data_IF_733717326912
#
_entry.id   IF_733717326912
#
_cell.length_a   1.000
_cell.length_b   1.000
_cell.length_c   1.000
_cell.angle_alpha   90.00
_cell.angle_beta   90.00
_cell.angle_gamma   90.00
#
_symmetry.space_group_name_H-M   'P 1'
#
loop_
_entity.id
_entity.type
_entity.pdbx_description
1 polymer ?
#
# COMPACT_ATOMS: atom_id res chain seq x y z
N UNK A 1 40.68 20.99 -13.46
CA UNK A 1 40.42 22.31 -12.65
C UNK A 1 39.20 22.02 -12.46
N UNK A 2 39.14 22.12 -10.92
CA UNK A 2 37.49 22.31 -10.23
C UNK A 2 36.74 23.49 -10.59
N UNK A 3 35.84 23.55 -11.85
CA UNK A 3 34.69 24.71 -11.43
C UNK A 3 34.65 25.12 -10.35
N UNK A 4 34.68 26.10 -9.77
CA UNK A 4 34.31 27.03 -8.52
C UNK A 4 32.66 26.76 -8.53
N UNK A 5 32.06 26.07 -7.57
CA UNK A 5 30.45 26.11 -7.58
C UNK A 5 30.12 27.49 -7.79
N UNK A 6 29.05 28.07 -8.10
CA UNK A 6 28.53 29.21 -7.84
C UNK A 6 27.55 28.98 -6.72
N UNK A 7 27.68 30.69 -5.95
CA UNK A 7 26.91 30.69 -5.00
C UNK A 7 25.41 30.66 -4.80
N UNK A 8 24.74 30.55 -6.46
CA UNK A 8 23.36 29.35 -6.73
C UNK A 8 23.20 28.43 -6.05
N UNK A 9 24.67 27.16 -5.99
CA UNK A 9 24.55 26.03 -6.26
C UNK A 9 24.39 25.90 -4.39
N UNK A 10 25.32 26.73 -3.51
CA UNK A 10 25.10 26.50 -2.37
C UNK A 10 23.78 26.45 -1.57
N UNK A 11 23.09 27.54 -2.11
CA UNK A 11 21.94 27.60 -1.61
C UNK A 11 20.80 26.87 -1.65
N UNK A 12 20.82 26.23 -3.35
CA UNK A 12 20.08 25.40 -3.95
C UNK A 12 20.20 24.11 -3.40
N UNK A 13 21.54 23.31 -2.90
CA UNK A 13 22.16 22.74 -1.96
C UNK A 13 21.44 22.76 -0.61
N UNK A 14 21.49 23.70 -0.15
CA UNK A 14 21.22 23.61 1.36
C UNK A 14 19.20 23.73 1.59
N UNK A 15 18.54 24.69 0.04
CA UNK A 15 17.50 24.21 0.75
C UNK A 15 17.06 22.62 0.17
N UNK A 16 17.44 22.20 -1.06
CA UNK A 16 17.42 20.44 -1.37
C UNK A 16 17.46 19.63 0.16
N UNK A 17 18.34 19.80 0.67
CA UNK A 17 18.88 18.95 2.03
C UNK A 17 18.12 19.45 3.36
N UNK A 18 17.56 20.45 3.20
CA UNK A 18 16.18 21.07 4.56
C UNK A 18 15.10 20.30 3.80
N UNK A 19 14.83 20.50 2.68
CA UNK A 19 13.80 19.39 2.36
C UNK A 19 13.73 17.84 2.69
N UNK A 20 14.93 17.78 1.87
CA UNK A 20 14.61 16.02 2.14
C UNK A 20 15.00 15.73 3.88
N UNK A 21 15.91 16.66 4.47
CA UNK A 21 15.94 16.50 6.10
C UNK A 21 14.14 16.66 6.18
N UNK A 22 13.61 17.21 6.04
CA UNK A 22 11.79 17.89 6.55
C UNK A 22 11.09 16.31 6.00
N UNK A 23 11.37 16.41 5.17
CA UNK A 23 10.26 14.72 4.15
C UNK A 23 10.75 13.42 4.93
N UNK A 24 11.73 13.19 5.45
CA UNK A 24 12.36 12.44 6.00
C UNK A 24 12.81 12.05 7.40
N UNK A 25 12.10 13.25 8.04
CA UNK A 25 12.38 13.88 9.09
C UNK A 25 11.45 12.79 10.09
N UNK A 26 10.12 12.16 9.95
CA UNK A 26 9.27 11.09 10.77
C UNK A 26 10.01 10.13 10.51
N UNK A 27 10.72 9.57 9.06
CA UNK A 27 11.01 8.43 8.91
C UNK A 27 12.47 8.22 9.75
N UNK A 28 13.11 9.06 10.09
CA UNK A 28 14.51 9.29 11.30
C UNK A 28 13.93 8.86 12.57
N UNK A 29 12.69 9.99 12.11
CA UNK A 29 12.16 9.70 14.13
C UNK A 29 11.82 8.38 14.59
N UNK A 30 11.40 7.63 13.44
CA UNK A 30 10.65 6.33 13.81
C UNK A 30 12.30 5.25 13.48
N UNK A 31 12.69 5.23 13.16
CA UNK A 31 13.95 4.70 13.00
C UNK A 31 14.76 4.64 14.51
N UNK A 32 14.92 6.04 14.70
CA UNK A 32 15.86 6.51 16.11
C UNK A 32 14.45 5.76 17.64
N UNK A 33 13.32 6.27 17.55
CA UNK A 33 12.29 5.83 18.51
C UNK A 33 12.21 3.95 18.37
N UNK A 34 12.32 3.03 17.48
CA UNK A 34 12.47 1.83 17.12
C UNK A 34 14.05 0.90 17.94
N UNK A 35 14.91 1.90 18.40
CA UNK A 35 16.23 1.26 18.94
C UNK A 35 15.18 1.65 20.81
N UNK A 36 14.21 1.61 20.92
CA UNK A 36 13.81 1.70 22.97
C UNK A 36 13.93 0.46 23.14
N UNK A 37 14.22 0.48 24.62
CA UNK A 37 13.78 -0.74 25.29
C UNK A 37 12.32 -1.33 25.73
N UNK A 38 11.69 -2.15 26.36
CA UNK A 38 10.50 -2.05 26.52
C UNK A 38 9.69 -0.92 27.35
N UNK A 39 10.77 -0.22 28.01
CA UNK A 39 9.89 0.65 28.66
C UNK A 39 9.53 2.11 27.71
N UNK A 40 9.82 1.89 26.37
CA UNK A 40 10.05 2.90 25.70
C UNK A 40 9.04 3.33 25.15
N UNK A 41 8.56 4.52 24.76
CA UNK A 41 7.68 5.09 24.34
C UNK A 41 7.19 5.16 23.04
N UNK A 42 6.17 5.87 22.20
CA UNK A 42 6.75 5.99 20.79
C UNK A 42 6.72 7.67 20.57
N UNK A 43 7.05 8.27 21.44
CA UNK A 43 7.62 9.82 21.38
C UNK A 43 8.65 10.05 22.14
N UNK A 44 9.65 11.35 21.74
CA UNK A 44 10.52 11.67 22.59
C UNK A 44 10.52 12.48 24.06
N UNK A 45 11.17 12.46 24.88
CA UNK A 45 12.63 12.02 25.02
C UNK A 45 12.76 10.30 25.29
N UNK A 46 13.69 9.34 24.43
CA UNK A 46 14.19 8.28 24.59
C UNK A 46 14.29 7.72 25.43
N UNK A 47 13.65 6.66 26.29
CA UNK A 47 13.72 5.98 27.44
C UNK A 47 14.82 4.72 26.90
N UNK A 48 16.64 5.25 27.33
CA UNK A 48 17.37 4.38 26.81
C UNK A 48 17.72 3.75 25.21
N UNK A 49 18.55 3.49 25.33
CA UNK A 49 19.04 2.59 23.88
C UNK A 49 18.74 0.87 24.10
N UNK A 50 18.58 -0.05 23.49
CA UNK A 50 18.15 -0.91 22.91
C UNK A 50 17.84 -1.86 22.02
N UNK A 51 18.18 -2.88 21.21
CA UNK A 51 17.77 -3.50 20.31
C UNK A 51 17.00 -4.70 20.98
N UNK A 52 16.22 -4.53 21.81
CA UNK A 52 14.85 -5.44 22.21
C UNK A 52 14.11 -5.71 21.06
N UNK A 53 12.86 -4.65 20.74
CA UNK A 53 12.44 -4.40 19.42
C UNK A 53 12.67 -5.40 18.23
N UNK A 54 13.64 -5.01 17.52
CA UNK A 54 13.91 -6.31 16.93
C UNK A 54 14.38 -7.52 17.02
N UNK A 55 14.85 -7.92 18.09
CA UNK A 55 15.07 -9.10 18.58
C UNK A 55 13.78 -9.99 19.03
N UNK A 56 12.59 -9.00 19.34
CA UNK A 56 11.10 -9.73 19.34
C UNK A 56 10.49 -9.60 18.21
N UNK A 57 11.01 -8.98 17.17
CA UNK A 57 10.18 -8.72 15.16
C UNK A 57 11.28 -9.82 14.94
N UNK A 58 12.49 -10.38 15.03
CA UNK A 58 12.95 -11.80 14.17
C UNK A 58 12.31 -12.89 15.49
N UNK A 59 11.76 -13.07 16.27
CA UNK A 59 11.51 -14.09 17.23
C UNK A 59 9.79 -14.47 16.94
N UNK A 60 9.56 -13.77 16.25
CA UNK A 60 7.93 -13.64 15.53
C UNK A 60 6.88 -14.12 16.93
N UNK A 61 7.54 -13.91 18.07
CA UNK A 61 6.63 -14.46 19.74
C UNK A 61 5.73 -12.88 19.68
N UNK A 62 4.76 -13.04 19.56
CA UNK A 62 3.25 -12.21 20.06
C UNK A 62 2.56 -11.88 19.26
N UNK A 63 1.27 -12.13 19.36
CA UNK A 63 -0.14 -11.79 18.77
C UNK A 63 0.06 -11.51 17.08
N UNK A 64 1.47 -11.43 16.36
CA UNK A 64 1.13 -10.80 14.73
C UNK A 64 2.28 -11.32 14.11
N UNK A 65 1.68 -12.00 13.61
CA UNK A 65 3.00 -12.65 12.69
C UNK A 65 3.44 -11.98 11.88
N UNK A 66 4.54 -11.53 11.72
CA UNK A 66 4.94 -10.15 10.70
C UNK A 66 5.40 -10.87 9.41
N UNK A 67 5.89 -11.75 9.22
CA UNK A 67 6.46 -12.70 8.29
C UNK A 67 5.56 -13.04 8.01
N UNK A 68 4.63 -13.76 8.25
CA UNK A 68 3.74 -14.03 7.80
C UNK A 68 2.63 -12.79 7.02
N UNK A 69 2.77 -12.00 7.76
CA UNK A 69 1.92 -10.93 7.08
C UNK A 69 2.77 -9.79 6.07
N UNK A 70 4.43 -10.21 6.38
CA UNK A 70 4.78 -9.54 5.24
C UNK A 70 4.95 -10.33 3.62
N UNK A 71 5.05 -11.64 3.86
CA UNK A 71 4.88 -12.57 2.82
C UNK A 71 3.88 -12.69 2.07
N UNK A 72 2.61 -12.31 2.75
CA UNK A 72 1.24 -11.83 1.85
C UNK A 72 1.48 -10.85 1.04
N UNK A 73 1.77 -9.52 1.98
CA UNK A 73 2.21 -8.63 1.62
C UNK A 73 2.73 -8.43 -0.11
N UNK A 74 3.67 -9.00 -0.09
CA UNK A 74 4.81 -9.03 -0.96
C UNK A 74 3.94 -9.63 -2.45
N UNK A 75 3.59 -10.81 -2.12
CA UNK A 75 3.10 -11.78 -2.81
C UNK A 75 1.61 -11.07 -3.47
N UNK A 76 0.77 -10.33 -2.72
CA UNK A 76 0.06 -9.70 -3.68
C UNK A 76 0.40 -8.41 -4.03
N UNK A 77 1.45 -7.60 -3.56
CA UNK A 77 1.99 -6.66 -4.53
C UNK A 77 2.73 -7.04 -5.76
N UNK A 78 3.12 -8.16 -5.64
CA UNK A 78 3.48 -8.42 -6.87
C UNK A 78 2.95 -9.08 -8.42
N UNK A 79 2.08 -9.60 -7.09
CA UNK A 79 0.57 -10.16 -8.12
C UNK A 79 -0.20 -9.18 -8.98
N UNK A 80 -0.77 -8.02 -8.03
CA UNK A 80 -0.78 -6.72 -8.73
C UNK A 80 -0.16 -6.22 -9.89
N UNK A 81 1.43 -5.94 -8.89
CA UNK A 81 2.10 -4.75 -10.02
C UNK A 81 2.14 -5.88 -11.56
N UNK A 82 2.39 -7.30 -11.68
CA UNK A 82 2.29 -7.68 -12.72
C UNK A 82 1.01 -7.77 -13.27
N UNK A 83 -0.22 -7.52 -12.95
CA UNK A 83 -1.44 -7.73 -13.58
C UNK A 83 -1.67 -6.28 -14.34
N UNK A 84 -1.63 -5.14 -13.33
CA UNK A 84 -1.86 -4.43 -13.84
C UNK A 84 -0.51 -3.23 -14.59
N UNK A 85 0.87 -4.06 -15.16
CA UNK A 85 1.46 -3.57 -15.95
C UNK A 85 1.16 -4.14 -17.08
N UNK A 86 0.71 -5.71 -17.17
CA UNK A 86 0.26 -6.42 -18.24
C UNK A 86 -0.85 -5.39 -19.10
N UNK A 87 -2.13 -5.17 -18.11
CA UNK A 87 -3.31 -4.83 -18.72
C UNK A 87 -3.44 -3.87 -19.08
N UNK A 88 -2.40 -2.64 -18.53
CA UNK A 88 -2.07 -1.60 -18.47
C UNK A 88 -1.26 -0.98 -20.67
N UNK A 89 -0.46 -2.14 -20.41
CA UNK A 89 0.89 -2.22 -21.75
C UNK A 89 -0.21 -2.51 -22.51
N UNK A 90 -1.32 -4.00 -22.20
CA UNK A 90 -2.27 -3.81 -23.39
C UNK A 90 -2.83 -3.07 -24.16
N UNK A 91 -3.57 -2.41 -22.99
CA UNK A 91 -4.52 -1.18 -23.22
C UNK A 91 -3.97 -0.16 -23.85
N UNK A 92 -3.05 -0.12 -23.90
CA UNK A 92 -1.50 1.41 -24.19
C UNK A 92 -1.39 1.03 -25.64
N UNK A 93 -1.24 -0.41 -26.23
CA UNK A 93 -1.13 -0.55 -27.64
C UNK A 93 -2.47 -0.61 -27.78
N UNK A 94 -3.79 -1.22 -27.78
CA UNK A 94 -4.82 -1.00 -28.06
C UNK A 94 -5.49 0.07 -28.18
N UNK A 95 -4.91 1.45 -27.57
CA UNK A 95 -5.37 3.29 -28.16
C UNK A 95 -4.07 3.46 -29.12
N UNK A 96 -3.30 2.94 -29.55
CA UNK A 96 -2.37 3.01 -30.62
C UNK A 96 -3.39 3.36 -32.01
N UNK A 97 -4.51 2.67 -32.36
CA UNK A 97 -5.17 2.34 -33.45
C UNK A 97 -6.84 3.45 -32.63
N UNK A 98 -7.40 3.78 -33.82
CA UNK A 98 -8.72 4.27 -33.57
C UNK A 98 -9.84 2.68 -33.78
N UNK A 99 -10.28 3.35 -32.14
CA UNK A 99 -11.68 1.87 -32.32
C UNK A 99 -12.64 2.37 -31.89
N UNK A 100 -13.71 1.51 -32.04
CA UNK A 100 -15.17 2.15 -32.02
C UNK A 100 -15.54 2.08 -30.49
N UNK A 101 -15.38 3.09 -29.93
CA UNK A 101 -15.84 3.26 -27.85
C UNK A 101 -14.88 3.33 -27.48
N UNK A 102 -13.42 4.23 -28.04
CA UNK A 102 -11.84 4.35 -27.83
C UNK A 102 -12.74 5.87 -26.72
N UNK A 103 -13.12 6.91 -26.92
CA UNK A 103 -13.95 7.92 -26.40
C UNK A 103 -14.48 7.63 -24.80
N UNK A 104 -15.38 6.78 -24.81
CA UNK A 104 -16.00 6.14 -24.19
C UNK A 104 -15.35 5.28 -22.98
N UNK A 105 -14.29 4.91 -23.17
CA UNK A 105 -13.59 4.12 -22.53
C UNK A 105 -12.71 4.86 -21.61
N UNK A 106 -11.98 5.87 -22.79
CA UNK A 106 -11.04 6.85 -22.46
C UNK A 106 -11.20 7.87 -20.65
N UNK A 107 -13.14 8.61 -21.34
CA UNK A 107 -13.42 8.98 -20.36
C UNK A 107 -14.17 8.37 -19.21
N UNK A 108 -14.54 6.68 -19.01
CA UNK A 108 -14.12 6.08 -18.09
C UNK A 108 -13.38 5.61 -17.15
N UNK A 109 -12.18 5.85 -18.13
CA UNK A 109 -10.86 5.25 -17.02
C UNK A 109 -10.82 6.74 -16.16
N UNK A 110 -11.03 8.10 -16.99
CA UNK A 110 -10.43 9.48 -16.21
C UNK A 110 -11.72 9.84 -15.17
N UNK A 111 -12.74 9.16 -15.36
CA UNK A 111 -13.84 9.13 -14.27
C UNK A 111 -13.39 8.33 -12.75
N UNK A 112 -12.73 7.08 -13.49
CA UNK A 112 -12.66 6.16 -12.24
C UNK A 112 -11.44 6.92 -11.37
N UNK A 113 -10.38 7.24 -11.85
CA UNK A 113 -9.43 7.79 -11.10
C UNK A 113 -9.79 9.18 -10.20
N UNK A 114 -10.46 9.73 -10.75
CA UNK A 114 -10.92 10.76 -10.06
C UNK A 114 -11.99 10.60 -8.84
N UNK A 115 -12.34 9.20 -8.60
CA UNK A 115 -13.61 8.93 -7.71
C UNK A 115 -12.63 9.04 -6.33
N UNK A 116 -13.20 8.95 -5.13
CA UNK A 116 -12.75 9.18 -3.77
C UNK A 116 -12.56 7.48 -3.69
N UNK A 117 -11.09 7.23 -2.90
CA UNK A 117 -10.81 6.41 -2.40
C UNK A 117 -12.43 5.29 -1.47
N UNK A 118 -13.04 6.44 -0.80
CA UNK A 118 -14.44 5.73 0.40
C UNK A 118 -15.31 5.44 -0.64
N UNK A 119 -15.84 5.97 -1.96
CA UNK A 119 -16.76 5.03 -3.11
C UNK A 119 -16.06 4.26 -3.25
N UNK A 120 -14.83 4.27 -3.94
CA UNK A 120 -14.40 2.46 -4.34
C UNK A 120 -14.20 1.62 -3.02
N UNK A 121 -13.94 1.84 -2.17
CA UNK A 121 -13.70 0.98 -1.24
C UNK A 121 -15.28 0.24 -0.82
N UNK A 122 -16.54 1.15 -0.66
CA UNK A 122 -17.52 0.88 -0.43
C UNK A 122 -18.35 0.05 -1.66
N UNK A 123 -17.76 0.29 -3.09
CA UNK A 123 -18.06 -0.44 -3.74
C UNK A 123 -17.69 -2.04 -3.66
N UNK A 124 -16.11 -1.98 -3.31
CA UNK A 124 -15.83 -3.42 -3.71
C UNK A 124 -16.46 -3.94 -2.32
N UNK A 125 -16.85 -3.75 -1.07
CA UNK A 125 -17.59 -3.89 0.02
C UNK A 125 -19.11 -4.54 -0.13
N UNK A 126 -19.71 -3.90 -1.01
CA UNK A 126 -20.76 -4.46 -1.56
C UNK A 126 -20.91 -5.02 -2.40
N UNK A 127 -20.14 -5.21 -3.61
CA UNK A 127 -19.90 -6.25 -4.49
C UNK A 127 -19.55 -8.02 -3.81
N UNK A 128 -18.85 -7.57 -2.74
CA UNK A 128 -18.13 -9.10 -2.22
C UNK A 128 -19.33 -9.55 -1.66
N UNK A 129 -20.37 -8.45 -0.81
CA UNK A 129 -21.55 -8.57 -0.01
C UNK A 129 -22.13 -9.84 -1.45
N UNK A 130 -22.61 -9.01 -2.43
CA UNK A 130 -23.69 -9.78 -3.00
C UNK A 130 -23.50 -10.99 -3.74
N UNK A 131 -22.09 -10.69 -4.23
CA UNK A 131 -21.25 -11.93 -4.90
C UNK A 131 -21.33 -13.39 -3.64
N UNK A 132 -21.35 -13.18 -2.25
CA UNK A 132 -21.39 -14.21 -1.48
C UNK A 132 -22.84 -14.00 -1.63
N UNK A 133 -23.84 -13.64 -1.46
CA UNK A 133 -25.40 -13.76 -1.18
C UNK A 133 -25.64 -14.66 -2.83
N UNK A 134 -24.96 -14.63 -3.93
CA UNK A 134 -25.26 -15.68 -4.78
C UNK A 134 -24.68 -16.55 -4.96
N UNK A 135 -23.28 -16.71 -4.47
CA UNK A 135 -22.70 -18.20 -4.18
C UNK A 135 -23.85 -19.01 -3.29
N UNK A 136 -23.57 -18.08 -2.26
CA UNK A 136 -24.66 -18.92 -1.05
C UNK A 136 -25.70 -19.78 -1.64
N UNK A 137 -27.20 -18.92 -2.52
CA UNK A 137 -28.12 -18.76 -3.20
C UNK A 137 -27.77 -20.90 -3.94
N UNK A 138 -26.58 -20.44 -4.76
CA UNK A 138 -26.29 -21.26 -5.81
C UNK A 138 -25.99 -23.15 -5.20
N UNK A 139 -25.15 -22.74 -3.79
CA UNK A 139 -25.39 -24.25 -2.93
C UNK A 139 -23.92 -24.77 -3.39
N UNK A 140 -23.27 -24.54 -4.69
CA UNK A 140 -21.85 -24.91 -5.27
C UNK A 140 -20.90 -25.09 -4.37
N UNK A 141 -20.53 -24.40 -3.00
CA UNK A 141 -19.53 -24.42 -2.29
C UNK A 141 -19.86 -25.06 -0.94
N UNK A 142 -21.04 -25.92 -0.93
CA UNK A 142 -21.61 -26.47 0.02
C UNK A 142 -22.09 -25.36 1.36
N UNK A 143 -22.24 -25.66 2.62
CA UNK A 143 -23.00 -24.87 3.39
C UNK A 143 -21.53 -24.60 4.91
N UNK A 144 -20.26 -24.83 4.14
CA UNK A 144 -19.45 -24.11 4.73
C UNK A 144 -19.32 -23.08 4.14
N UNK A 145 -19.40 -22.71 3.17
CA UNK A 145 -18.43 -21.30 2.51
C UNK A 145 -18.98 -19.78 3.59
N UNK A 146 -18.30 -18.96 3.77
CA UNK A 146 -18.61 -18.40 4.54
C UNK A 146 -18.52 -16.94 4.16
N UNK A 147 -17.53 -16.25 3.29
CA UNK A 147 -17.10 -15.80 2.38
C UNK A 147 -15.95 -15.86 1.30
N UNK A 148 -16.32 -14.68 0.15
CA UNK A 148 -15.19 -14.69 -1.06
C UNK A 148 -14.22 -13.95 -0.38
N UNK A 149 -14.68 -13.11 0.45
CA UNK A 149 -13.59 -11.46 1.62
C UNK A 149 -12.67 -12.95 2.23
N UNK A 150 -11.65 -13.38 1.69
CA UNK A 150 -10.48 -14.21 2.23
C UNK A 150 -9.78 -13.84 2.59
N UNK A 151 -8.63 -14.05 3.28
CA UNK A 151 -7.25 -12.97 3.64
C UNK A 151 -6.39 -12.52 2.55
N UNK A 152 -6.52 -12.56 1.48
CA UNK A 152 -5.99 -12.86 0.24
C UNK A 152 -6.92 -11.84 -0.70
N UNK A 153 -8.10 -11.43 -0.17
CA UNK A 153 -9.17 -10.81 -1.00
C UNK A 153 -9.66 -9.54 -0.13
N UNK A 154 -9.83 -10.21 0.70
CA UNK A 154 -9.94 -8.84 1.85
C UNK A 154 -9.22 -7.47 1.60
N UNK A 155 -7.98 -7.61 1.66
CA UNK A 155 -6.96 -6.26 1.60
C UNK A 155 -7.92 -5.13 0.29
N UNK A 156 -8.53 -6.02 -0.64
CA UNK A 156 -9.62 -4.61 -1.45
C UNK A 156 -10.38 -4.37 -0.54
N UNK A 157 -11.58 -4.57 0.62
CA UNK A 157 -12.67 -4.61 1.47
C UNK A 157 -12.10 -3.89 2.51
N UNK A 158 -10.54 -4.03 3.02
CA UNK A 158 -9.88 -3.76 4.21
C UNK A 158 -10.39 -2.43 4.77
N UNK A 159 -10.87 -1.72 4.23
CA UNK A 159 -11.04 0.20 4.56
C UNK A 159 -12.32 0.03 5.53
N UNK A 160 -12.66 -0.59 5.98
CA UNK A 160 -13.85 -0.44 6.69
C UNK A 160 -13.84 -1.92 7.51
N UNK A 161 -12.75 -2.28 8.36
CA UNK A 161 -13.04 -3.95 9.39
C UNK A 161 -11.90 -3.41 10.46
N UNK A 162 -11.50 -2.44 10.89
CA UNK A 162 -11.19 -1.87 12.16
C UNK A 162 -11.94 -0.99 12.92
#
# INVERSE_FOLDING_TARGET
MGERRGRSFYFLAAFFTLFVAFLYGPTITIVILSFQGPEGGLTFPMNGVSTHWFGVLWKGLGVVDVWAAFARSFWLGLGVTLLTVVISVLAGLAFRRPFRGASLLFYTAIASLILPSIVVSLGIALEFRILDGFIKSTGVFGPSFQSAMGLSTSALGAHLTW
#
